data_IF_276046553826
#
_entry.id   IF_276046553826
#
_cell.length_a   1.000
_cell.length_b   1.000
_cell.length_c   1.000
_cell.angle_alpha   90.00
_cell.angle_beta   90.00
_cell.angle_gamma   90.00
#
_symmetry.space_group_name_H-M   'P 1'
#
loop_
_entity.id
_entity.type
_entity.pdbx_description
1 polymer ?
#
# COMPACT_ATOMS: atom_id res chain seq x y z
N UNK A 1 6.51 -35.22 -2.58
CA UNK A 1 6.83 -33.88 -2.08
C UNK A 1 8.05 -34.11 -1.46
N UNK A 2 8.85 -33.53 -1.30
CA UNK A 2 10.27 -33.82 -0.29
C UNK A 2 9.94 -32.76 0.90
N UNK A 3 9.90 -32.94 2.12
CA UNK A 3 9.63 -31.76 2.96
C UNK A 3 10.15 -32.37 4.31
N UNK A 4 10.90 -31.21 4.69
CA UNK A 4 11.57 -31.18 6.25
C UNK A 4 10.30 -31.83 7.37
N UNK A 5 10.26 -32.50 7.79
CA UNK A 5 9.66 -32.94 9.16
C UNK A 5 9.50 -32.19 10.19
N UNK A 6 10.41 -31.37 10.00
CA UNK A 6 10.00 -30.24 11.15
C UNK A 6 10.45 -29.05 10.58
N UNK A 7 9.99 -27.38 10.53
CA UNK A 7 10.30 -26.26 10.01
C UNK A 7 11.73 -25.90 10.27
N UNK A 8 12.00 -26.35 11.78
CA UNK A 8 13.27 -25.95 12.14
C UNK A 8 14.57 -26.81 11.81
N UNK A 9 14.32 -27.84 11.13
CA UNK A 9 15.36 -28.58 10.75
C UNK A 9 15.86 -27.15 9.42
N UNK A 10 15.25 -27.18 8.66
CA UNK A 10 15.58 -25.79 7.22
C UNK A 10 16.64 -25.01 7.85
N UNK A 11 16.28 -24.35 8.91
CA UNK A 11 17.00 -23.06 9.14
C UNK A 11 18.24 -24.37 9.74
N UNK A 12 18.64 -25.31 10.57
CA UNK A 12 20.04 -25.88 10.88
C UNK A 12 20.98 -26.14 9.57
N UNK A 13 20.25 -26.81 7.97
CA UNK A 13 20.30 -27.34 7.22
C UNK A 13 21.20 -26.15 6.85
N UNK A 14 20.88 -24.91 6.77
CA UNK A 14 21.70 -23.93 6.21
C UNK A 14 22.87 -23.37 6.97
N UNK A 15 22.38 -23.34 8.12
CA UNK A 15 23.47 -23.25 9.45
C UNK A 15 24.88 -24.10 9.02
N UNK A 16 24.35 -25.41 9.16
CA UNK A 16 25.21 -26.48 8.72
C UNK A 16 25.97 -26.15 7.55
N UNK A 17 25.14 -26.22 6.04
CA UNK A 17 25.76 -26.08 5.06
C UNK A 17 26.74 -24.98 5.07
N UNK A 18 26.14 -23.34 5.64
CA UNK A 18 27.09 -22.28 5.89
C UNK A 18 28.38 -22.70 6.24
N UNK A 19 28.25 -23.17 7.49
CA UNK A 19 29.76 -23.79 8.59
C UNK A 19 30.53 -24.34 7.60
N UNK A 20 30.23 -25.28 6.75
CA UNK A 20 30.99 -26.20 6.73
C UNK A 20 31.39 -26.39 4.90
N UNK A 21 30.58 -25.51 4.26
CA UNK A 21 31.05 -25.85 2.66
C UNK A 21 32.12 -24.86 2.40
N UNK A 22 32.67 -24.92 1.32
CA UNK A 22 33.96 -23.69 0.41
C UNK A 22 32.71 -22.86 -0.24
N UNK A 23 33.75 -21.73 -0.27
CA UNK A 23 33.10 -20.69 -1.25
C UNK A 23 32.85 -21.05 -2.82
N UNK A 24 33.60 -22.18 -2.92
CA UNK A 24 33.28 -22.18 -4.64
C UNK A 24 32.04 -23.19 -4.66
N UNK A 25 31.40 -23.56 -3.56
CA UNK A 25 30.21 -24.43 -3.30
C UNK A 25 29.44 -23.56 -3.21
N UNK A 26 29.11 -21.91 -2.53
CA UNK A 26 28.32 -21.24 -2.41
C UNK A 26 28.23 -19.96 -4.06
N UNK A 27 29.64 -19.78 -4.73
CA UNK A 27 29.33 -19.78 -5.69
C UNK A 27 28.61 -20.60 -7.18
N UNK A 28 28.41 -21.79 -6.95
CA UNK A 28 27.55 -22.58 -7.45
C UNK A 28 25.97 -22.30 -7.10
N UNK A 29 25.46 -22.33 -5.54
CA UNK A 29 24.80 -21.91 -5.93
C UNK A 29 24.12 -20.69 -5.89
N UNK A 30 24.86 -19.71 -5.95
CA UNK A 30 24.77 -18.29 -6.18
C UNK A 30 24.15 -18.04 -7.74
N UNK A 31 24.71 -18.82 -8.06
CA UNK A 31 24.91 -18.78 -9.77
C UNK A 31 23.25 -19.77 -10.23
N UNK A 32 23.21 -20.53 -9.66
CA UNK A 32 22.15 -21.51 -9.66
C UNK A 32 21.00 -21.16 -9.13
N UNK A 33 20.62 -20.58 -8.12
CA UNK A 33 19.77 -19.71 -7.49
C UNK A 33 19.14 -18.26 -8.50
N UNK A 34 20.46 -17.62 -8.55
CA UNK A 34 20.26 -16.68 -9.86
C UNK A 34 19.28 -16.80 -11.56
N UNK A 35 19.77 -18.21 -11.81
CA UNK A 35 19.12 -18.55 -12.81
C UNK A 35 17.59 -18.82 -12.83
N UNK A 36 17.44 -19.91 -11.78
CA UNK A 36 16.59 -20.13 -11.44
C UNK A 36 15.60 -19.35 -11.23
N UNK A 37 16.04 -17.80 -10.61
CA UNK A 37 14.92 -17.02 -10.11
C UNK A 37 14.42 -16.12 -11.46
N UNK A 38 15.70 -15.63 -12.42
CA UNK A 38 15.44 -15.33 -13.47
C UNK A 38 14.96 -16.06 -14.74
N UNK A 39 14.85 -17.50 -14.70
CA UNK A 39 14.23 -17.97 -15.85
C UNK A 39 13.01 -19.04 -15.68
N UNK A 40 12.56 -19.03 -14.25
CA UNK A 40 11.75 -20.03 -13.81
C UNK A 40 9.70 -19.12 -13.35
N UNK A 41 9.28 -18.81 -13.92
CA UNK A 41 8.61 -18.05 -13.65
C UNK A 41 7.18 -18.60 -12.70
N UNK A 42 7.62 -19.19 -11.22
CA UNK A 42 6.63 -19.65 -10.28
C UNK A 42 6.96 -19.00 -9.25
N UNK A 43 5.84 -18.83 -8.74
CA UNK A 43 5.82 -18.17 -7.36
C UNK A 43 5.97 -18.45 -5.91
N UNK A 44 5.91 -20.19 -6.22
CA UNK A 44 6.13 -21.13 -4.98
C UNK A 44 7.23 -20.96 -4.77
N UNK A 45 7.98 -21.02 -6.26
CA UNK A 45 9.39 -21.44 -5.84
C UNK A 45 10.35 -19.97 -5.15
N UNK A 46 9.68 -18.83 -6.22
CA UNK A 46 9.78 -17.32 -5.79
C UNK A 46 9.88 -17.51 -3.90
N UNK A 47 9.15 -17.75 -3.77
CA UNK A 47 8.54 -17.61 -2.07
C UNK A 47 9.09 -18.99 -1.05
N UNK A 48 9.78 -20.11 -1.80
CA UNK A 48 10.81 -21.18 -1.01
C UNK A 48 12.09 -20.52 -1.13
N UNK A 49 12.73 -19.90 -2.27
CA UNK A 49 13.91 -19.08 -2.82
C UNK A 49 13.98 -17.62 -1.01
N UNK A 50 12.85 -17.05 -1.21
CA UNK A 50 12.40 -16.12 -0.81
C UNK A 50 12.85 -15.93 0.89
N UNK A 51 12.25 -17.09 1.54
CA UNK A 51 12.10 -17.66 2.81
C UNK A 51 13.24 -18.43 3.30
N UNK A 52 14.11 -19.26 2.40
CA UNK A 52 15.05 -19.61 2.64
C UNK A 52 16.67 -18.41 2.66
N UNK A 53 16.84 -17.97 1.47
CA UNK A 53 17.58 -16.62 1.95
C UNK A 53 17.12 -15.79 3.25
N UNK A 54 16.04 -15.83 3.21
CA UNK A 54 15.78 -14.84 4.91
C UNK A 54 16.09 -15.61 5.88
N UNK A 55 15.91 -17.45 5.99
CA UNK A 55 16.35 -17.89 7.27
C UNK A 55 18.32 -17.73 6.90
N UNK A 56 18.76 -17.98 6.02
CA UNK A 56 19.90 -18.17 5.41
C UNK A 56 20.71 -16.50 6.33
N UNK A 57 20.41 -15.48 6.05
CA UNK A 57 20.60 -13.98 6.90
C UNK A 57 20.74 -13.99 8.11
N UNK A 58 20.69 -15.28 8.67
CA UNK A 58 20.96 -15.21 10.34
C UNK A 58 22.06 -15.29 10.33
N UNK A 59 22.72 -16.41 9.96
CA UNK A 59 24.06 -16.96 9.96
C UNK A 59 24.91 -15.82 9.25
N UNK A 60 24.39 -15.72 8.33
CA UNK A 60 25.25 -14.76 7.09
C UNK A 60 24.64 -13.81 5.77
N UNK A 61 24.79 -12.66 6.80
CA UNK A 61 23.85 -11.66 6.46
C UNK A 61 24.26 -10.91 5.20
N UNK A 62 25.94 -10.92 5.48
CA UNK A 62 26.65 -10.26 4.54
C UNK A 62 26.86 -11.36 2.98
N UNK A 63 26.53 -12.07 3.00
CA UNK A 63 26.70 -12.94 1.95
C UNK A 63 24.90 -12.66 0.97
N UNK A 64 24.26 -12.96 2.24
CA UNK A 64 22.99 -12.62 1.39
C UNK A 64 22.60 -11.37 0.85
N UNK A 65 23.10 -10.37 1.37
CA UNK A 65 23.17 -9.12 1.34
C UNK A 65 23.69 -8.60 -0.30
N UNK A 66 25.10 -8.89 -0.21
CA UNK A 66 25.74 -8.99 -1.05
C UNK A 66 25.90 -9.74 -2.66
N UNK A 67 25.57 -11.08 -2.65
CA UNK A 67 25.45 -12.04 -3.73
C UNK A 67 24.04 -12.34 -4.39
N UNK A 68 23.28 -11.63 -3.84
CA UNK A 68 22.07 -11.76 -3.82
C UNK A 68 20.93 -10.60 -4.06
N UNK A 69 20.92 -10.06 -2.42
CA UNK A 69 19.23 -9.03 -2.80
C UNK A 69 20.19 -7.66 -3.20
N UNK A 70 21.29 -6.93 -3.11
CA UNK A 70 21.91 -5.94 -4.02
C UNK A 70 21.76 -6.24 -4.84
N UNK A 71 22.47 -7.30 -5.84
CA UNK A 71 22.22 -7.64 -7.42
C UNK A 71 20.52 -7.79 -7.71
N UNK A 72 19.46 -8.53 -7.34
CA UNK A 72 18.54 -8.78 -7.82
C UNK A 72 17.77 -7.39 -7.52
N UNK A 73 17.87 -6.65 -6.38
CA UNK A 73 17.10 -5.50 -6.39
C UNK A 73 17.90 -4.74 -7.62
N UNK A 74 18.84 -4.22 -7.67
CA UNK A 74 19.16 -3.63 -9.30
C UNK A 74 18.62 -4.22 -10.50
N UNK A 75 18.17 -5.19 -10.35
CA UNK A 75 17.53 -5.92 -11.34
C UNK A 75 18.86 -6.95 -12.46
N UNK A 76 19.55 -7.29 -11.66
CA UNK A 76 20.14 -8.71 -12.40
C UNK A 76 20.26 -9.35 -12.85
N UNK A 77 18.51 -10.19 -12.47
CA UNK A 77 17.97 -11.32 -12.37
C UNK A 77 16.92 -10.99 -12.81
N UNK A 78 16.59 -9.72 -13.28
CA UNK A 78 15.56 -9.17 -14.07
C UNK A 78 13.78 -8.76 -13.27
N UNK A 79 12.94 -8.71 -13.65
CA UNK A 79 11.67 -8.23 -12.78
C UNK A 79 11.65 -9.68 -11.64
N UNK A 80 11.34 -10.51 -11.75
CA UNK A 80 11.38 -11.70 -10.66
C UNK A 80 12.97 -11.79 -9.94
N UNK A 81 13.68 -11.49 -10.04
CA UNK A 81 14.59 -11.18 -9.21
C UNK A 81 14.16 -9.91 -8.35
N UNK A 82 14.03 -9.00 -8.88
CA UNK A 82 13.54 -7.79 -7.88
C UNK A 82 12.38 -7.96 -6.95
N UNK A 83 11.29 -8.93 -7.34
CA UNK A 83 9.98 -9.37 -6.91
C UNK A 83 10.63 -10.02 -5.56
N UNK A 84 11.48 -11.47 -5.77
CA UNK A 84 12.07 -12.15 -4.83
C UNK A 84 12.96 -11.91 -3.90
N UNK A 85 13.46 -10.55 -4.31
CA UNK A 85 14.66 -9.87 -3.07
C UNK A 85 13.72 -8.75 -2.30
N UNK A 86 12.21 -7.73 -2.21
CA UNK A 86 11.33 -7.72 -2.27
C UNK A 86 10.88 -8.72 -1.35
N UNK A 87 10.77 -10.23 -1.62
CA UNK A 87 9.98 -11.02 -0.56
C UNK A 87 10.83 -11.70 0.40
N UNK A 88 12.26 -11.62 0.08
CA UNK A 88 13.52 -11.66 1.20
C UNK A 88 13.25 -11.22 2.43
N UNK A 89 12.91 -9.66 1.92
CA UNK A 89 12.88 -8.96 3.32
C UNK A 89 11.19 -8.78 3.98
N UNK A 90 10.34 -9.11 3.27
CA UNK A 90 9.26 -9.78 3.96
C UNK A 90 9.30 -10.78 4.71
N UNK A 91 10.16 -11.67 4.40
CA UNK A 91 10.52 -12.92 5.68
C UNK A 91 11.28 -12.47 6.52
N UNK A 92 12.25 -12.02 5.89
CA UNK A 92 12.88 -11.28 7.54
C UNK A 92 12.38 -10.40 8.14
N UNK A 93 11.25 -9.87 7.85
CA UNK A 93 10.31 -9.07 9.10
C UNK A 93 9.23 -10.19 9.86
N UNK A 94 8.99 -10.98 8.75
CA UNK A 94 7.51 -12.07 9.61
C UNK A 94 8.57 -13.10 10.75
N UNK A 95 10.04 -13.11 10.11
CA UNK A 95 10.77 -14.38 11.30
C UNK A 95 11.55 -14.30 12.64
N UNK A 96 11.66 -12.45 13.12
CA UNK A 96 12.39 -12.47 13.83
C UNK A 96 12.51 -10.90 13.84
N UNK A 97 12.32 -10.34 14.90
CA UNK A 97 12.38 -8.16 15.16
C UNK A 97 14.06 -7.99 14.75
N UNK A 98 14.86 -8.77 14.70
CA UNK A 98 16.55 -8.51 15.14
C UNK A 98 16.63 -7.96 13.34
N UNK A 99 16.27 -9.20 12.46
CA UNK A 99 16.14 -9.73 11.13
C UNK A 99 14.91 -8.24 10.17
N UNK A 100 13.84 -8.16 11.28
CA UNK A 100 13.16 -7.03 10.59
C UNK A 100 14.10 -5.51 10.59
N UNK A 101 14.80 -5.60 11.71
CA UNK A 101 15.41 -3.90 11.54
C UNK A 101 16.38 -3.81 10.44
N UNK A 102 17.31 -5.11 10.57
CA UNK A 102 18.15 -5.49 9.61
C UNK A 102 17.59 -4.78 7.91
N UNK A 103 16.63 -5.82 7.66
CA UNK A 103 15.61 -5.79 6.52
C UNK A 103 15.03 -3.93 6.02
N UNK A 104 14.39 -3.33 7.32
CA UNK A 104 14.61 -1.69 7.14
C UNK A 104 15.68 -1.01 6.43
N UNK A 105 16.71 -1.33 7.73
CA UNK A 105 18.16 -0.79 6.93
C UNK A 105 18.77 -0.91 5.29
N UNK A 106 18.35 -2.03 4.93
CA UNK A 106 18.48 -2.67 3.20
C UNK A 106 17.39 -1.85 2.60
N UNK A 107 16.32 -1.99 2.79
CA UNK A 107 15.30 -0.66 1.69
C UNK A 107 15.21 0.21 2.46
N UNK A 108 15.67 1.09 3.45
CA UNK A 108 15.75 2.19 3.21
C UNK A 108 17.58 2.23 2.69
N UNK A 109 18.27 1.86 2.03
CA UNK A 109 19.40 1.90 1.98
C UNK A 109 18.81 2.13 0.02
N UNK A 110 18.12 1.29 -0.50
CA UNK A 110 17.58 1.44 -1.68
C UNK A 110 16.74 2.10 -2.06
N UNK A 111 15.88 2.64 -1.16
CA UNK A 111 14.73 4.33 -1.97
C UNK A 111 16.43 5.41 -1.76
N UNK A 112 17.19 5.44 -0.99
CA UNK A 112 18.41 6.47 -0.90
C UNK A 112 19.54 6.43 -1.98
N UNK A 113 18.97 5.53 -2.71
CA UNK A 113 20.35 5.25 -3.79
C UNK A 113 20.08 6.15 -5.53
N UNK A 114 21.00 6.25 -5.58
CA UNK A 114 20.56 6.84 -7.11
C UNK A 114 20.31 6.04 -8.50
N UNK A 115 20.55 4.24 -7.94
CA UNK A 115 19.99 3.46 -9.10
C UNK A 115 18.17 3.32 -9.14
N UNK A 116 17.74 3.47 -9.90
CA UNK A 116 15.98 3.58 -10.51
C UNK A 116 15.57 1.97 -9.66
N UNK A 117 16.64 0.78 -10.38
CA UNK A 117 15.82 -0.59 -10.02
C UNK A 117 16.10 -0.64 -8.07
N UNK A 118 16.96 -0.44 -7.43
CA UNK A 118 16.83 -0.15 -6.28
C UNK A 118 16.15 0.66 -5.73
N UNK A 119 15.49 1.76 -5.91
CA UNK A 119 14.00 2.37 -5.93
C UNK A 119 12.95 1.93 -5.90
N UNK A 120 12.70 1.55 -7.19
CA UNK A 120 11.78 0.38 -7.42
C UNK A 120 11.37 -0.62 -6.69
N UNK A 121 12.68 -1.98 -6.62
CA UNK A 121 12.57 -2.30 -5.18
C UNK A 121 12.36 -2.04 -3.90
N UNK A 122 12.51 -1.20 -3.78
CA UNK A 122 12.57 -0.47 -2.66
C UNK A 122 10.99 0.23 -1.73
N UNK A 123 10.76 0.47 -3.20
CA UNK A 123 8.94 0.83 -3.66
C UNK A 123 8.29 -0.60 -3.23
N UNK A 124 8.44 -1.12 -3.65
CA UNK A 124 7.87 -2.67 -3.53
C UNK A 124 7.63 -3.23 -2.18
N UNK A 125 8.94 -3.00 -1.72
CA UNK A 125 9.23 -3.61 -0.36
C UNK A 125 8.34 -2.89 0.67
N UNK A 126 8.60 -1.55 0.28
CA UNK A 126 7.48 -0.18 1.73
C UNK A 126 6.04 -0.80 1.66
N UNK A 127 5.89 -0.99 0.25
CA UNK A 127 4.40 -1.37 -0.10
C UNK A 127 3.57 -2.36 0.27
N UNK A 128 4.53 -3.22 1.15
CA UNK A 128 3.83 -5.21 1.59
C UNK A 128 4.62 -4.78 3.00
N UNK A 129 4.69 -6.06 3.66
CA UNK A 129 4.96 -6.64 4.94
C UNK A 129 5.94 -6.04 5.83
N UNK A 130 6.80 -4.93 4.63
CA UNK A 130 8.09 -4.42 5.68
C UNK A 130 7.42 -2.86 6.12
N UNK A 131 6.72 -2.65 5.29
CA UNK A 131 5.84 -1.09 5.27
C UNK A 131 4.33 -1.92 6.60
N UNK A 132 3.94 -2.97 6.76
CA UNK A 132 2.96 -3.62 7.81
C UNK A 132 3.69 -3.09 9.28
N UNK A 133 4.83 -3.96 9.03
CA UNK A 133 5.83 -4.56 10.03
C UNK A 133 6.39 -2.32 10.78
N UNK A 134 6.90 -1.99 9.55
CA UNK A 134 7.12 -0.35 9.98
C UNK A 134 6.73 0.81 9.54
N UNK A 135 5.48 1.36 9.70
CA UNK A 135 4.29 2.20 8.88
C UNK A 135 4.72 3.25 8.96
N UNK A 136 5.26 4.10 9.79
CA UNK A 136 5.80 5.61 9.59
C UNK A 136 7.44 5.86 8.74
N UNK A 137 7.98 4.66 8.87
CA UNK A 137 9.08 4.20 7.66
C UNK A 137 8.75 4.24 6.62
N UNK A 138 7.70 3.65 6.18
CA UNK A 138 7.17 3.19 4.98
C UNK A 138 6.45 4.56 4.22
N UNK A 139 5.58 5.15 5.10
CA UNK A 139 4.93 6.25 4.73
C UNK A 139 6.22 7.44 4.53
N UNK A 140 6.98 7.46 5.26
CA UNK A 140 7.88 8.36 5.27
C UNK A 140 8.97 8.18 3.96
N UNK A 141 9.64 7.13 3.34
CA UNK A 141 10.08 6.34 2.36
C UNK A 141 9.40 6.53 1.00
N UNK A 142 8.24 6.14 1.14
CA UNK A 142 7.53 6.08 -0.20
C UNK A 142 7.23 7.72 -0.19
N UNK A 143 6.90 8.36 0.77
CA UNK A 143 6.39 10.42 0.55
C UNK A 143 7.65 10.80 -0.17
N UNK A 144 9.12 10.61 0.27
CA UNK A 144 10.06 10.75 -0.37
C UNK A 144 10.38 10.69 -1.36
N UNK A 145 10.35 9.55 -2.10
CA UNK A 145 9.95 8.95 -3.62
C UNK A 145 9.07 9.55 -4.92
N UNK A 146 7.38 9.79 -4.03
CA UNK A 146 6.70 10.28 -4.49
C UNK A 146 6.83 12.13 -4.38
N UNK A 147 7.91 12.87 -3.92
CA UNK A 147 8.04 13.91 -3.42
C UNK A 147 9.03 14.09 -4.91
N UNK A 148 10.12 13.17 -5.37
CA UNK A 148 10.71 13.54 -6.79
C UNK A 148 9.70 13.35 -8.26
N UNK A 149 10.50 14.64 -8.88
CA UNK A 149 9.53 14.47 -10.05
C UNK A 149 9.63 13.23 -11.10
N UNK A 150 8.89 13.05 -12.07
CA UNK A 150 8.65 11.79 -13.30
C UNK A 150 8.02 10.61 -12.71
N UNK A 151 8.14 8.95 -13.53
CA UNK A 151 7.43 8.16 -13.10
C UNK A 151 7.72 7.35 -11.83
N UNK A 152 8.66 7.60 -11.65
CA UNK A 152 9.01 7.32 -9.76
C UNK A 152 7.32 7.74 -8.79
N UNK A 153 7.22 8.79 -9.34
CA UNK A 153 6.04 9.03 -8.03
C UNK A 153 4.54 8.19 -8.27
N UNK A 154 4.62 8.03 -9.87
CA UNK A 154 3.35 7.22 -9.68
C UNK A 154 4.05 5.52 -9.55
N UNK A 155 4.78 5.06 -9.51
CA UNK A 155 5.15 4.21 -8.77
C UNK A 155 5.25 4.04 -7.14
N UNK A 156 5.71 5.16 -6.92
CA UNK A 156 5.71 5.09 -5.32
C UNK A 156 4.00 5.78 -4.64
N UNK A 157 3.18 6.17 -5.62
CA UNK A 157 1.81 6.13 -5.00
C UNK A 157 1.33 4.80 -5.01
N UNK A 158 1.68 3.89 -5.99
CA UNK A 158 1.01 2.78 -6.48
C UNK A 158 1.40 1.86 -5.16
N UNK A 159 2.90 2.13 -4.89
CA UNK A 159 3.24 1.06 -3.87
C UNK A 159 2.30 1.64 -2.08
N UNK A 160 2.44 2.87 -2.06
CA UNK A 160 1.82 3.34 -0.59
C UNK A 160 -0.09 3.00 -1.10
N UNK A 161 -0.39 3.33 -2.23
CA UNK A 161 -1.90 2.36 -1.95
C UNK A 161 -1.65 1.07 -1.89
N UNK A 162 -0.50 0.26 -1.95
CA UNK A 162 -0.76 -1.77 -2.01
C UNK A 162 -0.48 -1.39 -0.35
N UNK A 163 0.30 -0.29 0.21
CA UNK A 163 1.19 -0.87 1.62
C UNK A 163 -1.08 -0.77 2.28
N UNK A 164 -1.50 -0.18 1.75
CA UNK A 164 -3.25 -0.09 2.73
C UNK A 164 -3.77 -1.04 2.33
N UNK A 165 -3.83 -1.52 0.99
CA UNK A 165 -4.41 -2.62 1.13
C UNK A 165 -3.95 -4.38 1.91
N UNK A 166 -2.45 -4.00 1.86
CA UNK A 166 -2.30 -5.10 2.74
C UNK A 166 -2.50 -5.15 4.29
N UNK A 167 -2.09 -3.60 4.68
CA UNK A 167 -2.52 -3.59 5.96
C UNK A 167 -4.08 -4.02 6.52
N UNK A 168 -4.72 -3.80 5.59
CA UNK A 168 -6.00 -4.37 5.90
C UNK A 168 -6.77 -5.64 5.76
N UNK A 169 -5.57 -6.45 4.83
CA UNK A 169 -5.74 -7.98 4.54
C UNK A 169 -5.23 -7.95 5.93
N UNK A 170 -3.88 -8.01 6.50
CA UNK A 170 -3.06 -8.11 7.67
C UNK A 170 -4.12 -8.37 8.89
N UNK A 171 -3.71 -8.89 10.15
CA UNK A 171 -4.52 -8.95 11.46
C UNK A 171 -3.99 -7.47 12.50
N UNK A 172 -3.16 -6.87 12.07
CA UNK A 172 -2.32 -5.97 12.81
C UNK A 172 -2.45 -4.18 12.17
N UNK A 173 -3.42 -3.90 12.08
CA UNK A 173 -4.05 -2.79 11.25
C UNK A 173 -3.97 -1.52 11.63
N UNK A 174 -2.80 -1.14 12.44
CA UNK A 174 -2.79 -0.12 13.08
C UNK A 174 -1.73 0.51 12.84
N UNK A 175 -1.31 0.70 11.62
CA UNK A 175 -1.06 1.24 10.57
C UNK A 175 -1.31 2.17 9.77
N UNK A 176 -2.41 1.65 9.75
CA UNK A 176 -3.85 1.94 8.32
C UNK A 176 -4.03 3.56 9.13
N UNK A 177 -4.54 3.40 10.09
CA UNK A 177 -4.72 4.89 10.62
C UNK A 177 -3.32 6.33 10.97
N UNK A 178 -2.59 5.66 11.15
CA UNK A 178 -1.21 6.85 10.43
C UNK A 178 -1.25 6.84 9.11
N UNK A 179 -1.01 6.30 7.92
CA UNK A 179 -1.09 6.62 6.77
C UNK A 179 -2.41 7.46 6.37
N UNK A 180 -3.80 7.19 6.80
CA UNK A 180 -4.48 8.21 6.44
C UNK A 180 -4.58 9.85 7.20
N UNK A 181 -4.14 9.78 8.56
CA UNK A 181 -3.49 10.64 9.59
C UNK A 181 -2.53 11.84 8.13
N UNK A 182 -1.59 10.94 8.19
CA UNK A 182 -0.15 11.54 7.19
C UNK A 182 -0.80 12.07 6.12
N UNK A 183 -1.89 11.41 4.74
CA UNK A 183 -2.34 11.74 3.94
C UNK A 183 -3.45 13.34 4.27
N UNK A 184 -4.15 12.96 5.27
CA UNK A 184 -4.83 14.27 5.52
C UNK A 184 -3.74 15.89 5.59
N UNK A 185 -2.95 15.68 6.80
CA UNK A 185 -2.25 16.63 6.94
C UNK A 185 -1.58 17.03 5.51
N UNK A 186 -1.48 16.43 4.73
CA UNK A 186 -0.31 16.69 3.73
C UNK A 186 -0.74 17.47 2.55
N UNK A 187 -2.08 17.01 2.54
CA UNK A 187 -3.47 17.28 1.74
C UNK A 187 -3.80 18.75 2.11
N UNK A 188 -4.45 18.82 3.09
CA UNK A 188 -4.39 19.76 3.94
C UNK A 188 -3.07 20.90 3.69
N UNK A 189 -2.21 20.73 3.73
CA UNK A 189 -0.90 21.75 3.56
C UNK A 189 -0.93 21.85 1.91
N UNK A 190 -0.99 21.17 1.08
CA UNK A 190 -1.04 21.41 -0.07
C UNK A 190 -2.13 22.07 -1.02
N UNK A 191 -3.54 22.07 0.00
CA UNK A 191 -4.61 22.54 -0.39
C UNK A 191 -4.98 24.38 0.02
N UNK A 192 -4.04 24.97 0.85
CA UNK A 192 -3.41 26.13 0.77
C UNK A 192 -3.03 27.00 -0.42
N UNK A 193 -1.88 25.92 -0.74
CA UNK A 193 -1.36 26.11 -2.27
C UNK A 193 -2.04 26.77 -3.14
N UNK A 194 -1.87 27.92 -3.73
CA UNK A 194 -3.11 28.27 -5.09
C UNK A 194 -2.25 27.71 -6.10
N UNK A 195 -0.90 27.64 -6.08
CA UNK A 195 -0.21 27.23 -7.44
C UNK A 195 -0.49 25.78 -7.22
N UNK A 196 -0.11 25.31 -8.69
CA UNK A 196 -0.12 24.21 -9.31
C UNK A 196 1.04 23.44 -8.99
N UNK A 197 1.34 22.83 -8.26
CA UNK A 197 2.89 22.07 -8.35
C UNK A 197 3.19 21.08 -8.55
N UNK A 198 4.52 20.02 -8.71
CA UNK A 198 4.32 18.45 -9.34
C UNK A 198 3.94 17.83 -7.47
N UNK A 199 4.58 18.50 -6.35
CA UNK A 199 4.03 18.21 -4.97
C UNK A 199 2.64 18.31 -4.95
N UNK A 200 1.76 19.29 -5.08
CA UNK A 200 0.46 19.04 -4.93
C UNK A 200 -0.15 18.23 -6.11
N UNK A 201 -0.21 17.75 -7.29
CA UNK A 201 -0.14 17.13 -8.07
C UNK A 201 0.05 15.53 -7.59
N UNK A 202 1.04 15.31 -7.31
CA UNK A 202 1.54 14.15 -6.78
C UNK A 202 0.89 13.68 -5.65
N UNK A 203 0.73 14.49 -4.33
CA UNK A 203 -0.49 14.60 -3.19
C UNK A 203 -1.51 14.17 -3.24
N UNK A 204 -2.48 15.23 -4.54
CA UNK A 204 -3.69 14.69 -4.94
C UNK A 204 -3.91 13.29 -5.08
N UNK A 205 -2.88 12.46 -6.05
CA UNK A 205 -2.69 11.06 -6.93
C UNK A 205 -2.15 10.36 -5.41
N UNK A 206 -1.39 10.65 -4.77
CA UNK A 206 -1.83 9.41 -3.48
C UNK A 206 -3.11 9.44 -2.78
N UNK A 207 -3.77 10.39 -2.92
CA UNK A 207 -4.86 10.21 -1.95
C UNK A 207 -5.81 9.79 -2.68
N UNK A 208 -5.92 10.21 -3.82
CA UNK A 208 -6.85 9.32 -4.64
C UNK A 208 -6.39 8.31 -4.97
N UNK A 209 -5.26 7.81 -5.03
CA UNK A 209 -5.08 5.75 -5.61
C UNK A 209 -5.28 5.12 -4.19
N UNK A 210 -4.87 6.00 -2.68
CA UNK A 210 -5.48 5.25 -1.25
C UNK A 210 -6.49 5.10 -1.35
N UNK A 211 -7.11 6.37 -1.57
CA UNK A 211 -8.49 6.05 -1.40
C UNK A 211 -9.90 5.25 -2.32
N UNK A 212 -8.91 4.83 -3.35
CA UNK A 212 -9.74 4.10 -4.30
C UNK A 212 -9.19 2.56 -4.40
N UNK A 213 -7.80 2.35 -3.85
CA UNK A 213 -7.21 1.21 -3.39
C UNK A 213 -8.78 -0.05 -3.42
N UNK A 214 -8.34 -1.16 -3.76
CA UNK A 214 -9.22 -2.18 -3.14
C UNK A 214 -8.38 -3.27 -2.50
N UNK A 215 -9.45 -3.62 -1.48
CA UNK A 215 -8.89 -4.92 -0.44
C UNK A 215 -8.17 -6.73 -1.29
N UNK A 216 -7.89 -6.62 -0.68
CA UNK A 216 -7.10 -8.00 -1.69
C UNK A 216 -7.75 -9.17 -1.68
N UNK A 217 -8.94 -9.00 -0.57
CA UNK A 217 -9.81 -10.64 -0.36
C UNK A 217 -11.12 -10.32 -1.48
N UNK A 218 -11.56 -9.16 -0.65
CA UNK A 218 -12.71 -8.90 -0.88
C UNK A 218 -13.69 -8.29 -2.67
N UNK A 219 -12.07 -7.71 -3.14
CA UNK A 219 -11.73 -6.74 -4.56
C UNK A 219 -12.71 -5.47 -3.98
N UNK A 220 -13.27 -4.95 -3.16
CA UNK A 220 -14.21 -3.71 -2.62
C UNK A 220 -13.25 -2.49 -2.20
N UNK A 221 -13.50 -1.36 -2.87
CA UNK A 221 -12.90 -0.28 -2.14
C UNK A 221 -12.26 -0.38 -0.72
N UNK A 222 -11.33 0.01 -0.28
CA UNK A 222 -10.69 0.02 1.28
C UNK A 222 -11.60 1.00 2.12
N UNK A 223 -11.89 1.79 1.62
CA UNK A 223 -12.44 2.67 2.57
C UNK A 223 -14.36 2.55 3.02
N UNK A 224 -14.98 1.63 1.78
CA UNK A 224 -15.88 0.79 2.53
C UNK A 224 -15.88 -0.29 3.75
N UNK A 225 -14.82 -1.17 3.04
CA UNK A 225 -14.55 -1.92 4.42
C UNK A 225 -13.70 -1.31 5.54
N UNK A 226 -13.33 -0.06 5.58
CA UNK A 226 -12.56 0.24 6.91
C UNK A 226 -13.78 1.05 7.70
N UNK A 227 -15.04 1.55 6.48
CA UNK A 227 -15.98 2.56 7.06
C UNK A 227 -16.97 1.68 8.11
N UNK A 228 -16.73 0.38 7.70
CA UNK A 228 -17.67 -0.53 8.82
C UNK A 228 -16.85 -1.19 9.74
N UNK A 229 -15.38 -1.74 9.62
CA UNK A 229 -14.47 -1.89 10.47
C UNK A 229 -14.07 -1.11 11.35
N UNK A 230 -13.97 0.34 11.29
CA UNK A 230 -13.11 1.40 11.68
C UNK A 230 -14.02 2.37 11.87
N UNK A 231 -15.16 2.80 12.25
CA UNK A 231 -15.74 4.07 12.14
C UNK A 231 -14.95 5.46 12.71
N UNK A 232 -14.19 4.95 13.20
CA UNK A 232 -13.21 6.20 13.76
C UNK A 232 -12.08 6.98 12.65
N UNK A 233 -12.12 6.63 10.96
CA UNK A 233 -11.81 6.64 10.19
C UNK A 233 -12.57 7.41 9.68
N UNK A 234 -13.70 7.70 9.67
CA UNK A 234 -14.93 7.97 8.59
C UNK A 234 -14.72 9.50 8.72
N UNK A 235 -14.07 10.66 9.52
CA UNK A 235 -13.72 11.94 9.65
C UNK A 235 -12.67 11.86 8.88
N UNK A 236 -11.44 11.44 8.72
CA UNK A 236 -10.37 11.09 8.01
C UNK A 236 -10.73 10.97 6.59
N UNK A 237 -11.95 10.27 6.58
CA UNK A 237 -12.23 10.35 5.00
C UNK A 237 -12.87 10.98 4.28
N UNK A 238 -13.99 11.76 5.48
CA UNK A 238 -14.84 12.71 4.96
C UNK A 238 -13.31 14.26 4.27
N UNK A 239 -12.78 14.22 5.16
CA UNK A 239 -11.75 14.99 5.19
C UNK A 239 -10.98 15.42 3.21
N UNK A 240 -10.50 13.61 3.23
CA UNK A 240 -10.13 13.53 2.71
C UNK A 240 -10.92 14.01 0.96
N UNK A 241 -12.04 13.04 0.71
CA UNK A 241 -12.86 13.02 -0.02
C UNK A 241 -13.64 14.71 -0.39
N UNK A 242 -13.57 15.58 0.70
CA UNK A 242 -13.54 17.00 0.42
C UNK A 242 -13.06 17.51 -0.16
N UNK A 243 -11.41 16.94 -0.04
CA UNK A 243 -10.47 17.85 -0.37
C UNK A 243 -10.33 17.69 -2.15
N UNK A 244 -10.26 16.39 -2.14
CA UNK A 244 -10.50 15.89 -3.62
C UNK A 244 -11.70 16.25 -4.37
N UNK A 245 -12.87 16.75 -3.83
CA UNK A 245 -14.02 17.11 -4.48
C UNK A 245 -13.82 18.72 -4.73
N UNK A 246 -13.10 19.30 -3.98
CA UNK A 246 -13.13 20.73 -4.60
C UNK A 246 -11.83 20.98 -5.09
N UNK A 247 -10.65 19.64 -5.65
CA UNK A 247 -9.88 20.18 -7.07
C UNK A 247 -10.16 19.97 -8.03
N UNK A 248 -10.99 20.88 -8.60
CA UNK A 248 -11.34 20.80 -9.69
C UNK A 248 -10.93 20.08 -10.90
N UNK A 249 -9.35 19.81 -11.16
CA UNK A 249 -9.28 18.74 -12.78
C UNK A 249 -9.53 17.37 -12.08
N UNK A 250 -9.60 16.61 -10.84
CA UNK A 250 -10.35 15.30 -10.40
C UNK A 250 -11.42 15.43 -9.87
N UNK A 251 -12.18 16.45 -9.74
CA UNK A 251 -13.82 16.60 -9.11
C UNK A 251 -14.70 15.11 -10.07
N UNK A 252 -14.22 15.24 -11.20
CA UNK A 252 -15.10 13.90 -12.28
C UNK A 252 -14.74 12.63 -11.41
N UNK A 253 -13.68 12.16 -11.39
CA UNK A 253 -12.75 11.23 -10.79
C UNK A 253 -13.10 10.81 -9.47
N UNK A 254 -13.39 12.13 -8.63
CA UNK A 254 -13.54 11.45 -7.67
C UNK A 254 -15.07 11.41 -6.88
N UNK A 255 -15.63 11.82 -7.77
CA UNK A 255 -17.30 11.85 -7.35
C UNK A 255 -17.74 10.27 -8.21
N UNK A 256 -17.25 9.06 -8.88
CA UNK A 256 -17.16 8.54 -9.45
C UNK A 256 -16.79 7.06 -8.24
N UNK A 257 -15.73 7.51 -7.92
CA UNK A 257 -15.05 6.71 -6.88
C UNK A 257 -15.48 6.91 -5.68
N UNK A 258 -15.93 7.76 -5.07
CA UNK A 258 -17.11 7.98 -4.10
C UNK A 258 -18.73 7.45 -4.36
N UNK A 259 -19.02 7.27 -5.21
CA UNK A 259 -20.11 6.50 -5.81
C UNK A 259 -19.94 5.11 -5.69
N UNK A 260 -18.71 4.78 -6.48
CA UNK A 260 -18.25 3.26 -6.00
C UNK A 260 -18.03 2.83 -4.32
N UNK A 261 -17.22 3.63 -3.81
CA UNK A 261 -17.54 3.56 -1.91
C UNK A 261 -19.00 3.60 -2.00
N UNK A 262 -19.82 4.29 -1.74
CA UNK A 262 -21.24 3.73 -1.29
C UNK A 262 -21.82 2.87 -1.61
N UNK A 263 -21.90 3.12 -2.96
CA UNK A 263 -22.41 1.15 -3.60
C UNK A 263 -21.67 0.06 -3.47
N UNK A 264 -20.16 0.39 -2.38
CA UNK A 264 -19.53 -1.16 -1.56
C UNK A 264 -20.37 -1.34 -0.19
N UNK A 265 -20.97 -0.63 0.52
CA UNK A 265 -21.41 -0.33 2.00
C UNK A 265 -22.05 -1.53 2.18
N UNK A 266 -23.07 -1.83 1.78
CA UNK A 266 -24.29 -2.63 1.69
C UNK A 266 -23.44 -4.62 1.58
N UNK A 267 -22.50 -4.66 0.63
CA UNK A 267 -21.84 -5.78 1.10
C UNK A 267 -20.41 -5.83 1.95
N UNK A 268 -20.09 -4.61 2.83
CA UNK A 268 -18.95 -4.55 3.52
C UNK A 268 -19.33 -4.43 4.74
N UNK A 269 -20.48 -3.81 5.63
CA UNK A 269 -20.75 -3.40 6.86
C UNK A 269 -22.59 -4.01 6.85
N UNK A 270 -22.26 -4.26 8.10
CA UNK A 270 -24.01 -4.47 8.63
C UNK A 270 -24.98 -3.76 8.30
N UNK A 271 -25.03 -2.37 8.65
CA UNK A 271 -25.54 -0.98 8.71
C UNK A 271 -24.68 0.20 7.79
N UNK A 272 -25.68 0.22 6.36
CA UNK A 272 -24.89 0.78 5.34
C UNK A 272 -25.38 1.99 5.67
N UNK A 273 -27.33 2.03 5.97
CA UNK A 273 -27.53 3.40 5.85
C UNK A 273 -26.61 4.21 7.31
N UNK A 274 -26.35 3.70 8.02
CA UNK A 274 -25.78 4.60 9.03
C UNK A 274 -24.87 4.90 9.08
N UNK A 275 -23.47 4.15 8.47
CA UNK A 275 -22.25 4.61 8.04
C UNK A 275 -22.12 5.38 7.22
N UNK A 276 -23.16 5.27 5.46
CA UNK A 276 -23.30 6.23 4.74
C UNK A 276 -23.62 7.59 5.00
N UNK A 277 -24.47 7.70 6.32
CA UNK A 277 -25.14 8.89 7.03
C UNK A 277 -24.14 9.54 7.56
N UNK A 278 -23.08 8.77 8.24
CA UNK A 278 -22.12 9.63 9.23
C UNK A 278 -20.73 9.79 8.23
N UNK A 279 -20.98 9.27 7.14
CA UNK A 279 -19.76 9.59 6.33
C UNK A 279 -20.44 10.85 5.70
N UNK A 280 -21.87 10.86 5.04
CA UNK A 280 -21.86 12.16 5.03
C UNK A 280 -22.03 13.30 5.50
N UNK A 281 -22.51 13.13 7.10
CA UNK A 281 -21.92 14.80 7.71
C UNK A 281 -20.12 14.60 7.80
N UNK A 282 -19.46 13.81 7.56
CA UNK A 282 -18.04 13.92 7.98
C UNK A 282 -17.64 14.48 6.30
N UNK A 283 -18.29 14.67 5.54
CA UNK A 283 -17.88 14.66 3.79
C UNK A 283 -18.50 16.52 4.37
N UNK A 284 -19.64 16.61 4.64
CA UNK A 284 -20.15 18.14 4.59
C UNK A 284 -19.69 18.73 5.84
N UNK A 285 -19.09 18.29 6.85
CA UNK A 285 -18.22 19.53 7.86
C UNK A 285 -17.05 19.75 7.74
N UNK A 286 -16.58 19.13 6.27
CA UNK A 286 -14.89 19.04 5.82
C UNK A 286 -14.72 19.50 4.19
N UNK A 287 -16.30 20.17 3.67
CA UNK A 287 -16.86 20.81 2.60
C UNK A 287 -16.64 22.27 2.85
N UNK A 288 -16.76 22.81 1.47
CA UNK A 288 -16.94 24.20 2.13
C UNK A 288 -18.33 24.22 1.34
N UNK A 289 -18.90 25.38 2.35
CA UNK A 289 -20.52 25.82 2.22
C UNK A 289 -21.09 25.71 0.50
N UNK A 290 -20.51 26.56 -0.16
CA UNK A 290 -20.92 26.38 -1.99
C UNK A 290 -20.54 25.09 -2.85
N UNK A 291 -19.69 24.35 -2.08
CA UNK A 291 -18.99 23.01 -2.77
C UNK A 291 -20.49 22.28 -2.27
N UNK A 292 -21.11 22.06 -1.30
CA UNK A 292 -22.37 21.30 -0.67
C UNK A 292 -23.38 20.81 -2.17
N UNK A 293 -23.87 22.04 -2.72
CA UNK A 293 -24.93 22.25 -3.87
C UNK A 293 -24.37 21.34 -4.82
N UNK A 294 -23.41 21.58 -5.15
CA UNK A 294 -22.67 21.46 -6.89
C UNK A 294 -22.54 19.55 -6.50
N UNK A 295 -21.79 19.42 -5.16
CA UNK A 295 -21.84 17.50 -5.19
C UNK A 295 -23.00 16.57 -4.98
N UNK A 296 -23.82 17.56 -4.48
CA UNK A 296 -26.01 16.78 -4.46
C UNK A 296 -26.20 16.73 -5.82
N UNK A 297 -26.36 17.93 -6.57
CA UNK A 297 -26.47 17.87 -7.91
C UNK A 297 -25.75 16.21 -8.77
N UNK A 298 -24.62 16.39 -8.77
CA UNK A 298 -23.76 15.48 -9.31
C UNK A 298 -24.14 14.17 -8.83
N UNK A 299 -23.94 14.07 -7.76
CA UNK A 299 -24.07 12.60 -7.61
C UNK A 299 -25.76 11.97 -7.32
N UNK A 300 -26.83 12.87 -7.20
CA UNK A 300 -28.15 12.65 -7.80
C UNK A 300 -28.39 12.27 -9.21
N UNK A 301 -27.45 12.99 -10.08
CA UNK A 301 -27.56 12.45 -11.34
C UNK A 301 -26.60 10.98 -11.45
N UNK A 302 -25.80 10.96 -11.02
CA UNK A 302 -25.10 9.67 -11.05
C UNK A 302 -26.32 8.33 -10.73
N UNK A 303 -26.92 8.38 -9.28
CA UNK A 303 -27.36 7.58 -8.64
C UNK A 303 -29.05 7.17 -9.27
N UNK A 304 -29.28 8.40 -10.57
CA UNK A 304 -30.57 8.38 -11.47
C UNK A 304 -30.30 7.42 -12.46
N UNK A 305 -28.74 7.19 -12.81
CA UNK A 305 -28.33 6.60 -13.82
C UNK A 305 -27.93 5.42 -13.53
N UNK A 306 -28.09 4.97 -12.40
CA UNK A 306 -27.92 3.16 -11.85
C UNK A 306 -28.88 2.66 -11.65
N UNK A 307 -29.34 1.43 -12.06
CA UNK A 307 -30.66 0.61 -11.90
C UNK A 307 -30.28 -0.21 -10.25
N UNK A 308 -29.50 0.28 -9.67
CA UNK A 308 -29.08 -0.03 -8.18
C UNK A 308 -29.81 0.86 -6.98
N UNK A 309 -31.27 0.44 -7.17
CA UNK A 309 -31.96 0.78 -6.58
C UNK A 309 -31.34 1.17 -4.55
N UNK A 310 -30.42 0.42 -3.96
CA UNK A 310 -30.03 0.11 -2.80
C UNK A 310 -28.92 1.30 -2.60
N UNK A 311 -27.80 1.10 -3.98
CA UNK A 311 -26.72 2.00 -4.04
C UNK A 311 -27.42 3.46 -4.09
N UNK A 312 -28.87 3.73 -4.85
CA UNK A 312 -29.72 5.00 -4.89
C UNK A 312 -29.85 5.71 -3.22
N UNK A 313 -30.34 4.61 -2.58
CA UNK A 313 -30.95 5.30 -1.35
C UNK A 313 -30.12 5.55 -0.67
N UNK A 314 -28.68 4.98 -0.09
CA UNK A 314 -27.28 5.31 0.43
C UNK A 314 -27.03 6.38 -0.17
N UNK A 315 -26.99 6.49 -1.79
CA UNK A 315 -26.19 7.97 -1.90
C UNK A 315 -27.23 9.01 -1.28
N UNK A 316 -28.25 8.81 -1.49
CA UNK A 316 -29.84 10.02 -1.14
C UNK A 316 -29.19 10.15 0.85
N UNK A 317 -29.49 9.01 1.61
CA UNK A 317 -28.69 9.15 2.91
C UNK A 317 -27.69 9.75 3.29
N UNK A 318 -26.37 9.53 2.26
CA UNK A 318 -25.29 10.54 2.36
C UNK A 318 -25.48 11.92 2.29
N UNK A 319 -26.31 12.55 1.09
CA UNK A 319 -26.50 13.84 0.59
C UNK A 319 -27.48 14.36 1.70
N UNK A 320 -28.31 13.36 2.27
CA UNK A 320 -29.16 13.93 3.35
C UNK A 320 -28.21 14.71 4.64
N UNK A 321 -27.33 13.65 4.56
CA UNK A 321 -26.17 14.22 5.80
C UNK A 321 -25.29 15.07 5.26
N UNK A 322 -25.19 15.17 4.47
CA UNK A 322 -24.25 16.34 3.95
C UNK A 322 -24.70 17.92 4.08
N UNK A 323 -25.88 17.75 3.49
CA UNK A 323 -26.85 19.11 3.24
C UNK A 323 -26.96 19.50 4.86
N UNK A 324 -27.48 18.73 5.78
CA UNK A 324 -28.14 18.59 6.94
C UNK A 324 -26.82 19.08 8.08
N UNK A 325 -25.32 19.55 8.00
CA UNK A 325 -24.16 19.86 8.35
C UNK A 325 -24.29 21.14 8.50
N UNK A 326 -24.00 22.29 9.62
CA UNK A 326 -24.20 23.44 10.04
C UNK A 326 -22.86 24.03 9.63
N UNK A 327 -22.97 25.55 9.37
CA UNK A 327 -21.52 26.24 9.05
C UNK A 327 -20.93 26.83 10.26
#
# INVERSE_FOLDING_TARGET
MLVFRSPQYRQWVLEELWANHSTDYWDGVRDWLTDMVRTVPDPDLQMSVASGLALLARPAFDEVAESYLHPWARGTAGPLGQSTATMVLWWMCLLDENLGATALAVARGWAQSRDPGLRSTAMAAFGGELGVRFPSDAVKWLWHLISRAGDESAEAVSALAALVAVQVASRENAGVVFVFAALAHRMGVQGRTGAATHLKEATFDAVQAVLTVRDLGSKRPVCAVLAGRRPQLIDRFGQLWAGLLCNRPRRASALRDLHDTLRALPATCEKPEAIAGRFGRAVGAALPADERPLLDRALRAMAARSDDTVAAALTETFLTAVLSTED
#
